data_IF_072127568840
#
_entry.id   IF_072127568840
#
_cell.length_a   1.000
_cell.length_b   1.000
_cell.length_c   1.000
_cell.angle_alpha   90.00
_cell.angle_beta   90.00
_cell.angle_gamma   90.00
#
_symmetry.space_group_name_H-M   'P 1'
#
loop_
_entity.id
_entity.type
_entity.pdbx_description
1 polymer ?
#
# COMPACT_ATOMS: atom_id res chain seq x y z
N UNK A 1 9.74 -1.17 11.72
CA UNK A 1 9.68 -2.41 11.79
C UNK A 1 9.50 -3.26 10.99
N UNK A 2 8.96 -2.84 10.00
CA UNK A 2 8.60 -3.76 8.96
C UNK A 2 9.11 -4.30 8.12
N UNK A 3 10.40 -3.52 7.47
CA UNK A 3 11.55 -3.92 6.82
C UNK A 3 12.43 -5.19 7.47
N UNK A 4 12.49 -5.10 8.55
CA UNK A 4 13.48 -6.17 9.67
C UNK A 4 12.85 -7.37 10.06
N UNK A 5 11.37 -7.24 10.26
CA UNK A 5 10.81 -8.63 10.66
C UNK A 5 9.96 -9.30 9.00
N UNK A 6 9.94 -9.05 8.14
CA UNK A 6 9.33 -9.52 7.10
C UNK A 6 10.32 -9.97 5.85
N UNK A 7 11.78 -9.62 6.59
CA UNK A 7 12.90 -10.08 5.37
C UNK A 7 14.11 -10.77 5.97
N UNK A 8 13.98 -11.21 7.24
CA UNK A 8 14.85 -11.85 8.11
C UNK A 8 13.64 -13.21 8.30
N UNK A 9 14.23 -14.00 7.62
CA UNK A 9 13.75 -15.72 7.98
C UNK A 9 15.36 -16.53 8.66
N UNK A 10 14.76 -16.94 9.97
CA UNK A 10 15.76 -18.03 10.65
C UNK A 10 15.43 -19.04 10.82
N UNK A 11 16.19 -20.18 10.08
CA UNK A 11 15.96 -21.32 9.53
C UNK A 11 17.37 -22.76 10.89
N UNK A 12 16.74 -23.15 11.43
CA UNK A 12 17.16 -24.31 12.11
C UNK A 12 18.30 -24.83 11.05
N UNK A 13 18.64 -25.25 9.67
CA UNK A 13 19.07 -26.29 8.76
C UNK A 13 20.10 -25.30 8.05
N UNK A 14 19.84 -24.13 7.90
CA UNK A 14 20.44 -23.31 6.90
C UNK A 14 20.81 -21.21 7.21
N UNK A 15 20.56 -21.60 8.75
CA UNK A 15 20.53 -19.70 9.60
C UNK A 15 20.46 -18.93 8.97
N UNK A 16 20.68 -17.60 8.82
CA UNK A 16 19.80 -16.75 8.51
C UNK A 16 19.74 -16.07 6.94
N UNK A 17 18.75 -16.45 6.49
CA UNK A 17 17.94 -16.07 5.49
C UNK A 17 17.40 -14.11 5.52
N UNK A 18 17.99 -13.33 4.58
CA UNK A 18 17.72 -12.49 4.18
C UNK A 18 17.17 -11.85 3.08
N UNK A 19 16.14 -11.63 2.70
CA UNK A 19 15.86 -10.79 1.91
C UNK A 19 16.33 -9.34 1.42
N UNK A 20 17.60 -9.49 0.53
CA UNK A 20 18.06 -8.03 0.80
C UNK A 20 17.54 -6.90 -0.13
N UNK A 21 17.12 -7.60 -1.02
CA UNK A 21 16.00 -6.50 -2.35
C UNK A 21 14.64 -5.92 -1.34
N UNK A 22 14.41 -6.32 -0.68
CA UNK A 22 13.05 -5.92 0.13
C UNK A 22 13.45 -5.03 1.06
N UNK A 23 14.11 -5.36 1.52
CA UNK A 23 14.83 -4.81 2.70
C UNK A 23 15.06 -3.26 2.59
N UNK A 24 16.64 -3.41 1.35
CA UNK A 24 16.61 -1.88 0.78
C UNK A 24 15.01 -1.31 0.00
N UNK A 25 14.57 -1.73 -0.39
CA UNK A 25 12.99 -0.98 -0.54
C UNK A 25 12.13 -0.66 0.23
N UNK A 26 12.39 -1.59 1.50
CA UNK A 26 11.21 -0.51 2.21
C UNK A 26 12.10 0.40 3.24
N UNK A 27 13.73 0.66 3.32
CA UNK A 27 14.19 1.10 3.99
C UNK A 27 14.47 2.33 3.02
N UNK A 28 14.55 2.34 1.63
CA UNK A 28 14.41 3.47 0.82
C UNK A 28 12.47 4.19 1.02
N UNK A 29 11.48 3.87 0.99
CA UNK A 29 10.29 3.97 1.66
C UNK A 29 10.50 4.77 3.09
N UNK A 30 11.19 4.18 3.84
CA UNK A 30 11.20 4.92 5.10
C UNK A 30 11.64 5.94 5.07
N UNK A 31 12.55 5.84 4.55
CA UNK A 31 13.29 7.69 4.59
C UNK A 31 12.41 8.61 3.98
N UNK A 32 11.92 8.13 2.54
CA UNK A 32 10.58 8.97 1.94
C UNK A 32 9.64 9.29 3.16
N UNK A 33 9.66 8.36 3.87
CA UNK A 33 8.05 8.74 4.84
C UNK A 33 8.34 9.80 5.69
N UNK A 34 9.60 9.05 6.24
CA UNK A 34 10.33 10.25 7.31
C UNK A 34 11.03 11.42 6.76
N UNK A 35 10.89 11.60 5.48
CA UNK A 35 11.25 12.51 5.13
C UNK A 35 10.48 13.52 4.79
N UNK A 36 8.75 13.20 4.58
CA UNK A 36 8.08 13.74 4.42
C UNK A 36 6.86 14.05 5.91
N UNK A 37 7.59 13.09 6.57
CA UNK A 37 6.92 13.85 8.49
C UNK A 37 7.96 14.83 8.62
N UNK A 38 9.48 15.07 8.47
CA UNK A 38 10.25 15.80 9.08
C UNK A 38 9.80 17.62 8.08
N UNK A 39 9.89 17.09 6.56
CA UNK A 39 9.74 18.41 5.76
C UNK A 39 7.75 18.15 4.85
N UNK A 40 7.05 18.29 5.56
CA UNK A 40 5.35 17.90 4.91
C UNK A 40 5.55 18.67 4.05
N UNK A 41 5.83 18.21 2.67
CA UNK A 41 5.17 18.72 1.15
C UNK A 41 3.63 18.57 0.89
N UNK A 42 3.23 17.61 1.46
CA UNK A 42 1.75 17.11 1.49
C UNK A 42 0.83 18.39 2.09
N UNK A 43 0.08 19.02 1.49
CA UNK A 43 -1.21 19.71 2.94
C UNK A 43 -2.47 19.23 2.80
N UNK A 44 -2.70 18.59 3.89
CA UNK A 44 -4.02 18.13 4.48
C UNK A 44 -5.04 19.07 4.16
N UNK A 45 -5.37 19.26 2.91
CA UNK A 45 -6.43 19.89 2.94
C UNK A 45 -7.62 18.93 2.35
N UNK A 46 -8.28 18.33 3.19
CA UNK A 46 -9.16 17.72 2.81
C UNK A 46 -10.28 18.46 1.69
N UNK A 47 -10.74 18.42 0.65
CA UNK A 47 -11.91 18.91 -0.16
C UNK A 47 -12.93 18.49 0.30
N UNK A 48 -14.06 19.26 0.26
CA UNK A 48 -15.43 18.40 0.76
C UNK A 48 -16.07 17.46 -0.21
N UNK A 49 -15.37 17.58 -1.64
CA UNK A 49 -15.69 16.50 -2.54
C UNK A 49 -15.01 15.22 -2.35
N UNK A 50 -13.96 15.41 -1.57
CA UNK A 50 -13.49 14.12 -1.29
C UNK A 50 -14.24 12.84 -0.42
N UNK A 51 -15.39 13.15 -0.51
CA UNK A 51 -16.28 12.31 -0.30
C UNK A 51 -16.45 10.91 -1.11
N UNK A 52 -16.67 11.69 -2.13
CA UNK A 52 -16.67 10.67 -3.42
C UNK A 52 -15.36 9.80 -3.34
N UNK A 53 -14.20 10.03 -2.68
CA UNK A 53 -13.07 9.89 -2.61
C UNK A 53 -13.04 8.75 -1.03
N UNK A 54 -13.20 8.60 -0.73
CA UNK A 54 -13.73 7.36 0.70
C UNK A 54 -13.59 6.35 0.37
N UNK A 55 -13.84 6.05 -0.75
CA UNK A 55 -14.03 4.26 -0.99
C UNK A 55 -12.50 3.37 -1.05
N UNK A 56 -11.66 4.49 -1.06
CA UNK A 56 -10.11 3.83 -1.20
C UNK A 56 -9.90 3.58 0.49
N UNK A 57 -10.35 4.45 1.30
CA UNK A 57 -10.03 4.13 2.73
C UNK A 57 -11.37 2.83 3.44
N UNK A 58 -12.46 2.52 2.54
CA UNK A 58 -13.18 1.61 3.13
C UNK A 58 -12.47 0.19 2.31
N UNK A 59 -11.93 0.11 1.09
CA UNK A 59 -10.76 -0.75 0.91
C UNK A 59 -9.51 -1.05 1.91
N UNK A 60 -9.31 -0.15 1.91
CA UNK A 60 -7.56 -0.09 3.34
C UNK A 60 -8.31 -0.87 4.21
N UNK A 61 -9.04 -0.08 4.92
CA UNK A 61 -9.75 -0.70 6.11
C UNK A 61 -10.42 -1.95 6.75
N UNK A 62 -10.83 -2.29 5.03
CA UNK A 62 -10.92 -4.15 4.84
C UNK A 62 -9.77 -4.89 5.33
N UNK A 63 -8.71 -4.47 4.55
CA UNK A 63 -7.37 -5.06 4.22
C UNK A 63 -6.99 -4.67 5.57
N UNK A 64 -6.80 -3.82 6.26
CA UNK A 64 -6.42 -4.00 7.79
C UNK A 64 -7.19 -4.52 8.77
N UNK A 65 -8.19 -4.85 8.76
CA UNK A 65 -9.00 -5.67 9.52
C UNK A 65 -8.51 -7.03 9.49
N UNK A 66 -8.05 -7.66 8.16
CA UNK A 66 -7.35 -9.10 7.99
C UNK A 66 -8.63 -10.01 8.48
N UNK A 67 -9.55 -10.14 8.16
CA UNK A 67 -10.88 -11.12 8.98
C UNK A 67 -10.13 -12.60 8.71
N UNK A 68 -9.12 -13.17 8.77
CA UNK A 68 -8.49 -14.78 8.81
C UNK A 68 -8.17 -15.23 10.48
N UNK A 69 -8.75 -16.48 10.01
CA UNK A 69 -8.47 -17.15 11.12
C UNK A 69 -7.15 -17.59 11.10
N UNK A 70 -6.40 -17.27 12.37
CA UNK A 70 -4.83 -17.76 12.36
C UNK A 70 -4.79 -19.35 12.10
N UNK A 71 -5.31 -20.07 12.55
CA UNK A 71 -5.87 -21.96 12.49
C UNK A 71 -5.88 -22.08 11.55
N UNK A 72 -6.72 -21.63 10.47
CA UNK A 72 -7.79 -22.60 9.64
C UNK A 72 -7.56 -21.53 8.03
N UNK A 73 -6.86 -20.70 8.55
CA UNK A 73 -6.43 -19.33 7.53
C UNK A 73 -7.80 -19.37 6.35
N UNK A 74 -9.01 -19.46 6.79
CA UNK A 74 -10.22 -19.17 6.62
C UNK A 74 -11.03 -17.77 6.85
N UNK A 75 -12.27 -17.24 6.53
CA UNK A 75 -12.38 -15.83 6.43
C UNK A 75 -13.25 -16.02 8.19
N UNK A 76 -12.76 -15.53 8.39
CA UNK A 76 -13.45 -14.92 10.13
C UNK A 76 -13.49 -13.71 10.36
N UNK A 77 -14.87 -13.12 10.53
CA UNK A 77 -15.18 -11.77 10.64
C UNK A 77 -14.88 -11.28 11.87
N UNK A 78 -14.29 -11.73 13.12
CA UNK A 78 -14.33 -11.05 14.38
C UNK A 78 -13.41 -9.96 13.92
N UNK A 79 -14.20 -8.74 14.67
CA UNK A 79 -13.89 -7.24 15.33
C UNK A 79 -12.43 -7.42 15.78
N UNK A 80 -12.11 -8.22 16.88
CA UNK A 80 -10.86 -8.56 17.48
C UNK A 80 -9.58 -8.40 16.69
N UNK A 81 -10.23 -9.00 15.26
CA UNK A 81 -8.76 -9.09 14.68
C UNK A 81 -7.96 -7.85 14.23
N UNK A 82 -8.87 -6.28 14.41
CA UNK A 82 -8.77 -5.14 14.17
C UNK A 82 -7.52 -4.86 15.10
N UNK A 83 -7.44 -5.06 16.31
CA UNK A 83 -6.59 -4.63 17.35
C UNK A 83 -5.46 -6.14 17.49
N UNK A 84 -5.79 -7.52 16.99
CA UNK A 84 -5.19 -8.39 17.29
C UNK A 84 -4.27 -9.01 16.28
N UNK A 85 -4.63 -8.57 15.18
CA UNK A 85 -3.88 -9.29 13.78
C UNK A 85 -3.04 -8.48 13.74
N UNK A 86 -1.70 -8.60 13.23
CA UNK A 86 -0.60 -8.42 12.39
C UNK A 86 -0.34 -7.58 11.44
N UNK A 87 -1.55 -7.21 10.87
CA UNK A 87 -1.56 -6.25 9.67
C UNK A 87 -1.09 -5.30 9.83
N UNK A 88 -1.88 -3.98 10.92
CA UNK A 88 -0.69 -2.91 11.19
C UNK A 88 0.61 -3.55 11.31
N UNK A 89 1.89 -4.19 11.06
CA UNK A 89 2.88 -4.56 10.80
C UNK A 89 3.04 -5.14 9.86
N UNK A 90 1.98 -5.04 8.71
CA UNK A 90 2.74 -5.91 7.59
C UNK A 90 2.77 -5.18 6.51
N UNK A 91 3.88 -5.41 5.70
CA UNK A 91 3.61 -3.95 4.36
C UNK A 91 2.42 -3.90 3.78
N UNK A 92 2.27 -5.63 3.49
CA UNK A 92 0.66 -5.35 2.52
C UNK A 92 -0.77 -4.41 2.77
N UNK A 93 -0.48 -5.06 4.12
CA UNK A 93 -1.73 -4.49 4.73
C UNK A 93 -1.86 -3.01 5.56
N UNK A 94 -0.62 -2.20 5.76
CA UNK A 94 -0.46 -1.22 6.44
C UNK A 94 -0.54 -0.07 5.14
N UNK A 95 -0.12 -0.44 3.94
CA UNK A 95 0.08 0.16 2.83
C UNK A 95 -0.88 0.74 1.85
N UNK A 96 -1.62 -0.03 1.86
CA UNK A 96 -3.13 0.55 1.09
C UNK A 96 -4.19 1.52 1.93
N UNK A 97 -3.85 1.51 3.46
CA UNK A 97 -4.07 2.66 4.26
C UNK A 97 -3.52 3.71 3.98
N UNK A 98 -2.19 3.66 3.98
CA UNK A 98 -1.31 4.91 3.69
C UNK A 98 -1.52 4.94 1.93
N UNK A 99 -1.64 4.63 1.14
CA UNK A 99 -1.82 4.86 0.09
C UNK A 99 -3.41 5.76 -0.15
N UNK A 100 -4.41 5.44 0.44
CA UNK A 100 -6.19 6.08 0.93
C UNK A 100 -5.34 7.32 1.42
N UNK A 101 -4.91 7.29 2.26
CA UNK A 101 -4.84 9.07 2.82
C UNK A 101 -4.02 9.34 1.52
N UNK A 102 -2.77 9.07 0.87
CA UNK A 102 -2.25 10.05 0.32
C UNK A 102 -3.28 10.44 -1.29
N UNK A 103 -4.38 9.23 -1.82
CA UNK A 103 -5.26 9.31 -2.56
C UNK A 103 -6.08 10.95 -2.01
N UNK A 104 -6.50 10.78 -0.74
CA UNK A 104 -7.52 11.71 -0.28
C UNK A 104 -7.02 13.11 -0.31
N UNK A 105 -5.74 13.25 0.07
CA UNK A 105 -4.73 14.67 -0.05
C UNK A 105 -4.91 15.00 -1.35
N UNK A 106 -4.88 14.39 -2.16
CA UNK A 106 -4.54 14.51 -4.18
C UNK A 106 -5.58 16.12 -4.05
N UNK A 107 -5.56 17.22 -5.00
CA UNK A 107 -3.37 16.88 -5.48
C UNK A 107 -1.89 17.55 -4.55
N UNK A 108 -2.76 17.67 -3.79
CA UNK A 108 -1.43 18.66 -2.86
C UNK A 108 -0.76 17.16 -2.08
N UNK A 109 -0.07 16.45 -2.82
CA UNK A 109 0.59 15.27 -2.30
C UNK A 109 2.20 15.23 -3.11
N UNK A 110 2.78 14.64 -1.90
CA UNK A 110 4.14 14.47 -2.49
C UNK A 110 4.55 13.32 -3.66
N UNK A 111 4.28 13.92 -4.98
CA UNK A 111 4.41 12.94 -6.07
C UNK A 111 5.52 11.67 -6.13
N UNK A 112 6.54 12.16 -5.50
CA UNK A 112 7.60 10.82 -5.61
C UNK A 112 7.40 9.81 -4.59
N UNK A 113 6.81 10.45 -3.49
CA UNK A 113 6.70 9.45 -1.95
C UNK A 113 5.28 8.42 -2.53
N UNK A 114 4.03 8.98 -3.58
CA UNK A 114 3.08 8.25 -3.86
C UNK A 114 3.35 7.29 -5.01
N UNK A 115 4.03 7.82 -6.03
CA UNK A 115 4.81 7.22 -6.83
C UNK A 115 5.84 5.87 -6.60
N UNK A 116 6.74 6.14 -5.50
CA UNK A 116 7.34 5.07 -5.14
C UNK A 116 6.43 3.93 -3.89
N UNK A 117 5.85 4.32 -3.60
CA UNK A 117 4.71 3.68 -2.46
C UNK A 117 3.96 2.95 -3.05
N UNK A 118 3.49 3.47 -4.04
CA UNK A 118 2.26 2.53 -4.86
C UNK A 118 3.10 1.52 -5.98
N UNK A 119 4.27 1.96 -6.49
CA UNK A 119 5.21 0.85 -7.44
C UNK A 119 5.36 -0.14 -6.37
N UNK A 120 5.88 0.04 -5.27
CA UNK A 120 6.40 -1.24 -4.40
C UNK A 120 5.50 -1.79 -3.63
N UNK A 121 4.02 -1.26 -3.67
CA UNK A 121 3.06 -1.85 -3.34
C UNK A 121 2.54 -2.98 -4.48
N UNK A 122 2.12 -2.38 -5.66
CA UNK A 122 1.99 -3.14 -6.83
C UNK A 122 3.26 -4.19 -6.88
N UNK A 123 4.42 -4.01 -6.79
CA UNK A 123 5.46 -4.97 -6.66
C UNK A 123 5.31 -6.25 -5.74
N UNK A 124 5.06 -5.80 -4.39
CA UNK A 124 4.31 -6.85 -3.62
C UNK A 124 3.63 -7.80 -3.17
N UNK A 125 1.93 -6.58 -3.53
CA UNK A 125 0.96 -6.86 -4.44
C UNK A 125 0.70 -8.24 -5.17
N UNK A 126 1.31 -7.92 -6.41
CA UNK A 126 1.15 -8.84 -7.79
C UNK A 126 2.32 -10.72 -6.70
N UNK A 127 3.00 -10.12 -6.33
CA UNK A 127 4.17 -11.26 -5.98
C UNK A 127 3.29 -12.38 -4.90
N UNK A 128 2.45 -11.76 -4.27
CA UNK A 128 1.40 -12.32 -3.12
C UNK A 128 0.00 -13.07 -3.82
N UNK A 129 -0.30 -12.16 -4.44
CA UNK A 129 -1.02 -13.08 -5.45
C UNK A 129 -0.63 -13.80 -6.52
N UNK A 130 0.57 -14.03 -7.23
CA UNK A 130 1.24 -15.18 -7.75
C UNK A 130 1.23 -16.20 -6.90
N UNK A 131 1.50 -15.84 -5.82
CA UNK A 131 1.89 -16.75 -4.36
C UNK A 131 0.90 -17.66 -4.06
N UNK A 132 -0.54 -16.91 -3.78
CA UNK A 132 -1.52 -17.37 -3.27
C UNK A 132 -2.55 -18.38 -4.05
N UNK A 133 -2.87 -17.33 -5.24
CA UNK A 133 -3.66 -18.22 -5.98
C UNK A 133 -2.96 -19.21 -7.11
N UNK A 134 -1.92 -19.04 -6.98
CA UNK A 134 -1.02 -19.83 -8.14
C UNK A 134 -0.09 -20.95 -7.55
N UNK A 135 0.93 -20.53 -6.68
CA UNK A 135 1.94 -21.74 -5.78
C UNK A 135 1.08 -22.22 -4.86
N UNK A 136 0.22 -21.37 -3.87
CA UNK A 136 -0.14 -22.19 -2.79
C UNK A 136 -1.77 -21.70 -3.01
N UNK A 137 -2.19 -22.55 -3.41
CA UNK A 137 -4.11 -21.89 -3.94
C UNK A 137 -4.63 -22.42 -2.68
N UNK A 138 -4.58 -22.99 -1.51
CA UNK A 138 -5.03 -22.79 0.03
C UNK A 138 -5.29 -21.78 0.45
N UNK A 139 -4.45 -20.91 0.07
CA UNK A 139 -4.26 -19.46 0.49
C UNK A 139 -5.20 -18.06 0.06
N UNK A 140 -6.56 -19.23 -0.93
CA UNK A 140 -7.02 -18.00 -2.16
C UNK A 140 -7.98 -17.16 -0.90
N UNK A 141 -8.17 -16.94 0.25
CA UNK A 141 -8.65 -15.96 0.87
C UNK A 141 -7.67 -14.73 1.37
N UNK A 142 -6.58 -15.02 1.85
CA UNK A 142 -5.88 -14.09 2.18
C UNK A 142 -5.21 -13.47 0.58
N UNK A 143 -4.58 -14.57 -0.77
CA UNK A 143 -4.90 -13.87 -2.09
C UNK A 143 -6.24 -12.98 -2.16
N UNK A 144 -7.53 -13.04 -1.67
CA UNK A 144 -8.19 -11.94 -1.95
C UNK A 144 -7.99 -10.43 -1.21
N UNK A 145 -7.51 -10.62 0.38
CA UNK A 145 -6.96 -9.46 0.65
C UNK A 145 -5.77 -8.85 0.30
N UNK A 146 -5.02 -8.52 -0.38
CA UNK A 146 -4.25 -8.48 -1.38
C UNK A 146 -4.86 -7.75 -3.05
N UNK A 147 -6.02 -7.69 -2.95
CA UNK A 147 -6.93 -7.22 -4.32
C UNK A 147 -6.71 -5.36 -4.10
N UNK A 148 -6.91 -5.13 -2.68
CA UNK A 148 -7.39 -3.66 -2.15
C UNK A 148 -5.74 -3.03 -2.20
N UNK A 149 -4.87 -3.77 -1.87
CA UNK A 149 -3.12 -3.23 -1.99
C UNK A 149 -3.32 -3.01 -3.70
N UNK A 150 -3.15 -3.93 -4.68
CA UNK A 150 -3.30 -3.94 -5.71
C UNK A 150 -3.67 -3.17 -6.61
N UNK A 151 -5.27 -2.89 -6.64
CA UNK A 151 -5.54 -1.93 -6.91
C UNK A 151 -5.55 -0.38 -6.73
N UNK A 152 -5.24 0.25 -5.15
CA UNK A 152 -5.51 1.37 -5.05
C UNK A 152 -3.21 1.70 -5.16
N UNK A 153 -2.32 0.60 -5.46
CA UNK A 153 -1.46 0.63 -5.83
C UNK A 153 -1.27 0.99 -7.42
N UNK A 154 -2.83 0.12 -8.03
CA UNK A 154 -2.21 0.60 -9.71
C UNK A 154 -2.96 2.12 -10.28
N UNK A 155 -4.31 2.16 -8.98
CA UNK A 155 -4.65 3.61 -9.09
C UNK A 155 -4.08 4.96 -8.85
N UNK A 156 -3.36 4.88 -7.52
CA UNK A 156 -2.45 6.46 -7.66
C UNK A 156 -1.65 6.28 -8.38
N UNK A 157 -0.59 5.52 -9.30
CA UNK A 157 0.34 6.40 -10.87
C UNK A 157 -0.69 6.92 -11.98
N UNK A 158 -2.18 6.10 -12.05
CA UNK A 158 -3.09 6.48 -12.78
C UNK A 158 -3.51 7.76 -12.98
N UNK A 159 -3.71 8.34 -11.72
CA UNK A 159 -3.97 9.68 -10.76
C UNK A 159 -2.85 10.79 -11.21
N UNK A 160 -1.32 10.04 -10.84
CA UNK A 160 -0.66 11.23 -11.09
C UNK A 160 -0.12 11.40 -12.77
N UNK A 161 -0.65 10.33 -13.10
CA UNK A 161 -0.79 10.73 -15.06
C UNK A 161 -2.01 11.54 -15.35
N UNK A 162 -3.31 11.14 -14.64
CA UNK A 162 -4.03 11.89 -15.35
C UNK A 162 -4.25 13.51 -15.02
N UNK A 163 -3.81 13.82 -13.65
CA UNK A 163 -3.43 14.97 -13.32
C UNK A 163 -2.16 15.92 -14.71
N UNK A 164 -1.15 15.21 -14.47
CA UNK A 164 -0.07 15.96 -15.01
C UNK A 164 -0.50 16.05 -16.66
N UNK A 165 -1.24 15.29 -17.37
CA UNK A 165 -1.78 15.23 -18.63
C UNK A 165 -2.79 16.87 -18.33
N UNK A 166 -3.71 17.15 -17.38
CA UNK A 166 -4.37 18.12 -16.88
C UNK A 166 -3.67 19.26 -17.01
N UNK A 167 -2.26 19.61 -16.04
CA UNK A 167 -1.76 20.69 -16.13
C UNK A 167 -0.53 20.87 -17.49
N UNK A 168 -0.63 19.77 -17.99
CA UNK A 168 0.26 19.88 -19.53
C UNK A 168 -0.48 20.79 -20.26
N UNK A 169 -2.27 20.33 -20.46
CA UNK A 169 -3.18 21.06 -21.18
C UNK A 169 -3.12 22.37 -20.62
N UNK A 170 -3.02 23.25 -19.82
CA UNK A 170 -3.32 24.53 -19.02
C UNK A 170 -1.87 25.52 -19.72
N UNK A 171 -1.06 24.38 -20.25
CA UNK A 171 0.20 25.84 -20.70
C UNK A 171 0.40 25.95 -22.63
N UNK A 172 -0.69 25.71 -23.14
CA UNK A 172 -0.93 26.23 -24.07
C UNK A 172 -1.63 27.64 -24.32
N UNK A 173 -0.68 28.77 -24.85
CA UNK A 173 -0.82 30.18 -24.98
C UNK A 173 -1.83 30.37 -25.63
N UNK A 174 -3.16 30.84 -25.85
CA UNK A 174 -3.92 30.87 -26.89
C UNK A 174 -3.14 32.55 -27.04
N UNK A 175 -2.44 32.37 -28.77
CA UNK A 175 -1.78 33.92 -28.90
C UNK A 175 -2.23 33.46 -30.62
N UNK A 176 -3.62 34.22 -30.97
CA UNK A 176 -3.53 34.51 -32.76
C UNK A 176 -3.21 35.89 -33.18
#
# INVERSE_FOLDING_TARGET
MIAFLQNVSISDRWGTAVCTGNLVMFLFLAVLWCREAIHPRSTIVVKKDALWHCWPLLFALVTFWEPVNPGTLLPDFNERYLFTSGAGLSFCMATPLYLAILILVFPNVNRVLMACTAFTGLFMGAGNLILEFILIPGYWWIGCLHFPLVILSGYSPFLLFRESSRSGISVVPQSA
#
